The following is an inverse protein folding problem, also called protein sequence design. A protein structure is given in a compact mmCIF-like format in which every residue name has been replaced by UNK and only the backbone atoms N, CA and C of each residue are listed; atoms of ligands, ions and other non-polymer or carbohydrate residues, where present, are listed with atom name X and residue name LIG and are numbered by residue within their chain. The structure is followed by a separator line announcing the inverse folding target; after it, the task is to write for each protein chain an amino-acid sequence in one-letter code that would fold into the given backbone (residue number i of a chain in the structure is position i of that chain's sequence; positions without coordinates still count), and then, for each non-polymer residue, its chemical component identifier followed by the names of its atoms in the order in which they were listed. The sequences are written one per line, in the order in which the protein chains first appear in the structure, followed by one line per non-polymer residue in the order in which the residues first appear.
data_IF_056320737567
#
_entry.id   IF_056320737567
#
_cell.length_a   1.000
_cell.length_b   1.000
_cell.length_c   1.000
_cell.angle_alpha   90.00
_cell.angle_beta   90.00
_cell.angle_gamma   90.00
#
_symmetry.space_group_name_H-M   'P 1'
#
loop_
_entity.id
_entity.type
_entity.pdbx_description
1 polymer ?
#
# COMPACT_ATOMS: atom_id res chain seq x y z
N UNK A 1 27.62 -3.06 -7.34
CA UNK A 1 27.51 -1.53 -7.63
C UNK A 1 26.56 -1.30 -6.36
N UNK A 2 27.18 -0.18 -5.49
CA UNK A 2 26.59 0.38 -4.24
C UNK A 2 25.18 1.59 -4.40
N UNK A 3 24.33 1.31 -3.53
CA UNK A 3 23.31 2.17 -3.80
C UNK A 3 23.03 3.41 -2.86
N UNK A 4 24.38 3.47 -1.69
CA UNK A 4 24.14 4.30 -0.73
C UNK A 4 24.51 5.59 -1.57
N UNK A 5 23.58 6.92 -1.00
CA UNK A 5 23.65 8.15 -1.80
C UNK A 5 23.51 8.28 -2.88
N UNK A 6 22.61 7.32 -3.54
CA UNK A 6 22.47 7.69 -4.65
C UNK A 6 20.64 8.38 -4.84
N UNK A 7 20.20 9.02 -5.60
CA UNK A 7 18.39 9.34 -5.96
C UNK A 7 17.74 7.79 -6.08
N UNK A 8 18.23 6.76 -6.90
CA UNK A 8 17.58 5.46 -6.88
C UNK A 8 17.30 4.83 -5.13
N UNK A 9 18.57 4.46 -4.20
CA UNK A 9 17.84 4.74 -3.15
C UNK A 9 16.89 5.52 -2.12
N UNK A 10 17.18 6.72 -2.75
CA UNK A 10 16.06 7.64 -2.26
C UNK A 10 14.66 6.88 -2.79
N UNK A 11 14.25 7.20 -3.96
CA UNK A 11 12.76 6.22 -4.75
C UNK A 11 12.85 5.65 -4.14
N UNK A 12 13.47 4.56 -3.95
CA UNK A 12 13.18 3.38 -3.51
C UNK A 12 12.32 3.37 -2.00
N UNK A 13 13.06 4.46 -0.88
CA UNK A 13 12.30 4.25 0.19
C UNK A 13 11.53 5.04 -0.15
N UNK A 14 10.65 6.25 -1.13
CA UNK A 14 9.70 6.61 -1.15
C UNK A 14 8.66 5.68 -1.67
N UNK A 15 9.06 5.15 -2.24
CA UNK A 15 8.05 3.81 -3.00
C UNK A 15 7.92 2.88 -1.91
N UNK A 16 8.77 2.53 -1.23
CA UNK A 16 8.18 1.81 -0.29
C UNK A 16 7.53 2.23 1.06
N UNK A 17 7.43 3.71 1.04
CA UNK A 17 6.51 4.55 2.34
C UNK A 17 5.22 4.54 1.90
N UNK A 18 5.33 4.77 0.50
CA UNK A 18 3.85 4.87 -0.38
C UNK A 18 3.02 3.66 -0.58
N UNK A 19 3.69 2.57 -0.63
CA UNK A 19 3.33 1.59 -0.94
C UNK A 19 2.56 0.55 0.64
N UNK A 20 3.77 0.80 1.25
CA UNK A 20 3.26 0.87 2.83
C UNK A 20 1.96 1.35 3.01
N UNK A 21 1.82 2.67 2.54
CA UNK A 21 0.70 3.16 3.10
C UNK A 21 -0.50 3.05 2.47
N UNK A 22 -0.27 2.83 1.19
CA UNK A 22 -1.46 1.99 0.12
C UNK A 22 -1.84 0.93 0.22
N UNK A 23 -0.94 0.22 1.23
CA UNK A 23 -1.62 -1.42 1.48
C UNK A 23 -2.38 -1.50 2.85
N UNK A 24 -1.88 -0.59 4.07
CA UNK A 24 -2.78 -0.28 4.78
C UNK A 24 -4.02 0.38 4.84
N UNK A 25 -4.39 1.62 3.64
CA UNK A 25 -5.88 1.93 3.00
C UNK A 25 -6.35 0.87 2.46
N UNK A 26 -6.07 0.31 1.30
CA UNK A 26 -6.45 -1.47 1.18
C UNK A 26 -7.31 -1.92 2.47
N UNK A 27 -6.63 -2.35 3.38
CA UNK A 27 -7.06 -2.97 4.51
C UNK A 27 -8.16 -2.55 5.12
N UNK A 28 -8.43 -1.33 5.31
CA UNK A 28 -9.22 -0.36 5.67
C UNK A 28 -10.70 -0.35 5.11
N UNK A 29 -10.91 -0.45 3.63
CA UNK A 29 -11.09 -0.55 2.66
C UNK A 29 -12.11 -1.54 2.66
N UNK A 30 -11.09 -2.92 2.49
CA UNK A 30 -11.65 -4.16 2.60
C UNK A 30 -12.79 -4.38 3.79
N UNK A 31 -12.29 -3.77 4.92
CA UNK A 31 -12.59 -4.17 5.97
C UNK A 31 -14.28 -3.42 6.63
N UNK A 32 -14.14 -1.96 6.03
CA UNK A 32 -15.54 -0.73 5.18
C UNK A 32 -16.09 -1.48 4.56
N UNK A 33 -16.07 -2.36 3.11
CA UNK A 33 -16.78 -2.84 2.84
C UNK A 33 -17.64 -4.12 3.23
N UNK A 34 -16.66 -4.73 4.32
CA UNK A 34 -17.51 -6.42 4.48
C UNK A 34 -18.58 -5.59 5.78
N UNK A 35 -17.89 -4.53 6.23
CA UNK A 35 -19.06 -4.20 7.46
C UNK A 35 -20.45 -3.66 6.76
N UNK A 36 -20.29 -2.85 5.47
CA UNK A 36 -21.46 -2.16 4.78
C UNK A 36 -21.60 -3.56 3.84
N UNK A 37 -21.29 -4.53 3.86
CA UNK A 37 -22.63 -5.83 3.46
C UNK A 37 -21.81 -5.71 2.02
N UNK A 38 -20.98 -5.35 1.38
CA UNK A 38 -20.20 -5.87 -0.09
C UNK A 38 -19.09 -6.57 -0.19
N UNK A 39 -19.41 -7.80 0.19
CA UNK A 39 -18.40 -8.82 0.15
C UNK A 39 -17.58 -9.13 -0.87
N UNK A 40 -17.79 -8.90 -2.16
CA UNK A 40 -16.98 -8.91 -3.50
C UNK A 40 -16.10 -8.02 -3.76
N UNK A 41 -16.67 -6.78 -3.07
CA UNK A 41 -15.43 -5.44 -2.95
C UNK A 41 -14.58 -5.39 -2.40
N UNK A 42 -14.77 -6.28 -0.34
CA UNK A 42 -13.64 -6.69 0.55
C UNK A 42 -12.69 -7.53 -0.59
N UNK A 43 -13.29 -8.32 -1.20
CA UNK A 43 -11.89 -9.34 -1.40
C UNK A 43 -10.99 -9.09 -2.25
N UNK A 44 -11.91 -7.86 -3.61
CA UNK A 44 -10.39 -7.18 -4.36
C UNK A 44 -9.99 -5.73 -3.92
N UNK A 45 -9.99 -5.47 -2.14
CA UNK A 45 -8.89 -4.68 -1.78
C UNK A 45 -8.30 -5.33 -0.86
#
# INVERSE_FOLDING_TARGET
MDLNGSNTLQNLKDAFAGESQANRRYLYFAAKADVEGYNDVATVF
#
